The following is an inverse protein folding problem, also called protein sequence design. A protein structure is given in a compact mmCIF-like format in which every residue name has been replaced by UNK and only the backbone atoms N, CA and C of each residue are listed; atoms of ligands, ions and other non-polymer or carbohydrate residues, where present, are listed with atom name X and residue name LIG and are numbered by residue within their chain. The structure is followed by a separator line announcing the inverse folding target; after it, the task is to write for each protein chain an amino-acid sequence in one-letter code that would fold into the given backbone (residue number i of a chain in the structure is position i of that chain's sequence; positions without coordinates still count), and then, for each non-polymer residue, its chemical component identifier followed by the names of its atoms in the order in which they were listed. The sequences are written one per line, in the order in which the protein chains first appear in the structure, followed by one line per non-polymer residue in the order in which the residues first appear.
data_IF_589829969543
#
_entry.id   IF_589829969543
#
_cell.length_a   1.000
_cell.length_b   1.000
_cell.length_c   1.000
_cell.angle_alpha   90.00
_cell.angle_beta   90.00
_cell.angle_gamma   90.00
#
_symmetry.space_group_name_H-M   'P 1'
#
loop_
_entity.id
_entity.type
_entity.pdbx_description
1 polymer ?
#
# COMPACT_ATOMS: atom_id res chain seq x y z
N UNK A 1 -2.24 -31.14 7.72
CA UNK A 1 -2.12 -30.70 6.24
C UNK A 1 -2.74 -31.50 5.41
N UNK A 2 -3.79 -31.10 4.21
CA UNK A 2 -4.32 -32.16 3.66
C UNK A 2 -3.60 -32.18 2.64
N UNK A 3 -3.32 -33.80 2.12
CA UNK A 3 -2.16 -33.99 1.37
C UNK A 3 -2.19 -34.07 -0.40
N UNK A 4 -2.75 -32.56 -0.57
CA UNK A 4 -3.15 -32.17 -1.85
C UNK A 4 -4.09 -33.01 -2.57
N UNK A 5 -4.76 -33.86 -2.42
CA UNK A 5 -5.95 -34.65 -2.80
C UNK A 5 -6.83 -33.68 -3.01
N UNK A 6 -7.34 -33.77 -4.22
CA UNK A 6 -8.81 -32.83 -4.61
C UNK A 6 -9.71 -33.80 -4.67
N UNK A 7 -10.87 -32.18 -4.12
CA UNK A 7 -12.05 -32.56 -3.59
C UNK A 7 -12.97 -32.31 -4.51
N UNK A 8 -13.98 -32.86 -5.26
CA UNK A 8 -15.05 -32.76 -5.94
C UNK A 8 -16.02 -31.51 -5.64
N UNK A 9 -16.22 -30.42 -5.88
CA UNK A 9 -17.19 -29.77 -5.74
C UNK A 9 -16.50 -28.81 -4.68
N UNK A 10 -15.32 -28.78 -4.60
CA UNK A 10 -14.53 -28.02 -3.31
C UNK A 10 -14.52 -26.19 -4.38
N UNK A 11 -14.44 -25.78 -3.61
CA UNK A 11 -13.95 -24.20 -4.39
C UNK A 11 -12.51 -23.83 -3.63
N UNK A 12 -11.70 -24.06 -2.92
CA UNK A 12 -10.64 -24.41 -2.45
C UNK A 12 -9.62 -25.36 -3.05
N UNK A 13 -10.09 -26.50 -3.97
CA UNK A 13 -9.67 -27.69 -4.69
C UNK A 13 -9.57 -28.33 -3.65
N UNK A 14 -8.84 -28.15 -2.73
CA UNK A 14 -7.99 -28.99 -1.51
C UNK A 14 -9.44 -28.72 0.17
N UNK A 15 -9.25 -29.63 0.90
CA UNK A 15 -9.38 -30.14 1.89
C UNK A 15 -8.72 -28.36 2.57
N UNK A 16 -9.28 -27.85 3.12
CA UNK A 16 -8.29 -26.51 3.57
C UNK A 16 -8.15 -26.37 5.09
N UNK A 17 -7.42 -26.32 5.36
CA UNK A 17 -6.78 -26.08 6.86
C UNK A 17 -7.48 -24.99 7.66
N UNK A 18 -8.07 -25.45 8.85
CA UNK A 18 -8.73 -24.82 9.64
C UNK A 18 -7.69 -24.04 10.89
N UNK A 19 -7.39 -24.06 10.82
CA UNK A 19 -6.09 -23.51 11.96
C UNK A 19 -5.26 -22.68 11.54
N UNK A 20 -4.61 -22.71 10.08
CA UNK A 20 -3.66 -21.84 9.04
C UNK A 20 -4.24 -20.02 9.44
N UNK A 21 -5.95 -20.38 9.16
CA UNK A 21 -6.34 -18.65 9.33
C UNK A 21 -6.33 -18.54 10.43
N UNK A 22 -6.79 -18.80 11.50
CA UNK A 22 -7.02 -18.49 12.75
C UNK A 22 -5.67 -17.57 13.61
N UNK A 23 -4.18 -18.26 13.13
CA UNK A 23 -3.31 -17.64 13.20
C UNK A 23 -2.74 -16.40 12.46
N UNK A 24 -3.27 -16.29 11.25
CA UNK A 24 -3.27 -14.97 10.62
C UNK A 24 -4.64 -14.06 10.85
N UNK A 25 -6.18 -14.68 11.50
CA UNK A 25 -6.45 -13.52 11.76
C UNK A 25 -6.15 -12.97 13.31
N UNK A 26 -5.11 -13.37 14.31
CA UNK A 26 -4.81 -12.87 15.21
C UNK A 26 -3.52 -12.17 15.07
N UNK A 27 -2.87 -12.71 13.88
CA UNK A 27 -1.69 -11.60 13.51
C UNK A 27 -1.84 -10.29 12.65
N UNK A 28 -3.02 -10.55 11.49
CA UNK A 28 -3.23 -9.38 10.85
C UNK A 28 -3.69 -9.14 12.14
N UNK A 29 -5.20 -9.00 13.05
CA UNK A 29 -5.09 -8.16 14.09
C UNK A 29 -4.69 -7.38 14.92
N UNK A 30 -3.77 -7.93 15.28
CA UNK A 30 -2.91 -7.17 15.98
C UNK A 30 -2.11 -6.06 15.67
N UNK A 31 -1.29 -6.98 14.70
CA UNK A 31 -1.07 -5.58 13.49
C UNK A 31 -1.83 -4.48 12.83
N UNK A 32 -3.61 -4.31 12.82
CA UNK A 32 -4.38 -3.56 12.54
C UNK A 32 -4.54 -2.45 13.81
N UNK A 33 -4.45 -2.79 14.75
CA UNK A 33 -4.46 -2.19 15.95
C UNK A 33 -3.31 -1.67 16.22
N UNK A 34 -1.85 -1.93 16.27
CA UNK A 34 -0.98 -1.33 16.17
C UNK A 34 -0.58 -0.37 15.00
N UNK A 35 -0.94 -0.54 13.84
CA UNK A 35 -1.10 0.55 12.68
C UNK A 35 -1.80 1.71 13.16
N UNK A 36 -2.84 1.29 13.58
CA UNK A 36 -4.30 2.04 13.73
C UNK A 36 -3.41 3.20 15.03
N UNK A 37 -3.58 2.67 15.64
CA UNK A 37 -2.69 3.18 16.88
C UNK A 37 -1.28 4.36 16.89
N UNK A 38 -0.64 3.79 15.88
CA UNK A 38 0.52 4.51 15.36
C UNK A 38 0.28 5.39 14.89
N UNK A 39 -0.74 5.20 13.95
CA UNK A 39 -1.19 6.60 12.74
C UNK A 39 -1.88 7.47 13.44
N UNK A 40 -2.94 7.15 14.89
CA UNK A 40 -3.05 8.38 15.50
C UNK A 40 -2.04 8.77 16.48
N UNK A 41 -1.07 8.26 16.87
CA UNK A 41 0.10 8.71 17.83
C UNK A 41 0.84 9.44 17.12
N UNK A 42 1.01 9.36 15.87
CA UNK A 42 1.79 10.03 14.78
C UNK A 42 1.14 11.05 13.95
N UNK A 43 0.34 11.03 14.33
CA UNK A 43 -0.71 12.16 12.88
C UNK A 43 -0.19 11.70 11.43
N UNK A 44 -0.16 10.53 11.11
CA UNK A 44 0.00 9.37 10.20
C UNK A 44 -0.45 9.27 8.90
N UNK A 45 -2.08 9.32 9.43
CA UNK A 45 -3.06 8.61 8.80
C UNK A 45 -2.81 9.01 7.01
N UNK A 46 -2.44 10.47 7.16
CA UNK A 46 -2.71 10.81 5.98
C UNK A 46 -0.67 10.33 4.72
N UNK A 47 0.00 9.58 5.43
CA UNK A 47 1.38 9.16 4.99
C UNK A 47 0.57 7.97 4.52
N UNK A 48 0.40 6.93 6.20
CA UNK A 48 0.66 5.28 5.74
C UNK A 48 -1.13 4.74 6.31
N UNK A 49 -1.94 5.82 5.83
CA UNK A 49 -3.26 5.03 5.80
C UNK A 49 -3.93 4.04 5.37
N UNK A 50 -3.15 3.83 4.12
CA UNK A 50 -3.26 2.54 3.53
C UNK A 50 -2.91 0.89 4.37
N UNK A 51 -1.71 0.99 5.05
CA UNK A 51 -1.60 0.27 5.82
C UNK A 51 -2.71 -0.45 6.96
N UNK A 52 -3.20 0.31 7.77
CA UNK A 52 -3.93 -0.04 8.66
C UNK A 52 -5.22 -0.44 8.49
N UNK A 53 -5.49 0.19 7.05
CA UNK A 53 -6.98 -0.39 5.75
C UNK A 53 -6.31 -1.68 5.63
N UNK A 54 -5.11 -2.07 4.93
CA UNK A 54 -4.90 -3.28 4.82
C UNK A 54 -4.71 -4.60 5.49
N UNK A 55 -4.29 -3.95 6.79
CA UNK A 55 -4.14 -4.78 7.85
C UNK A 55 -5.87 -5.34 8.17
N UNK A 56 -6.68 -4.23 8.67
CA UNK A 56 -8.31 -4.44 8.77
C UNK A 56 -8.78 -5.82 7.56
N UNK A 57 -8.58 -5.68 6.17
CA UNK A 57 -9.12 -6.24 5.14
C UNK A 57 -8.37 -7.60 4.92
N UNK A 58 -7.14 -7.60 5.54
CA UNK A 58 -6.18 -9.05 5.42
C UNK A 58 -6.96 -10.02 6.43
N UNK A 59 -7.70 -9.14 8.16
CA UNK A 59 -8.35 -10.03 8.97
C UNK A 59 -9.59 -10.75 8.64
N UNK A 60 -10.22 -9.39 7.96
CA UNK A 60 -11.83 -9.88 7.76
C UNK A 60 -11.66 -10.66 6.88
N UNK A 61 -10.50 -10.94 5.39
CA UNK A 61 -10.36 -11.74 4.34
C UNK A 61 -10.23 -13.15 5.13
N UNK A 62 -9.13 -13.44 6.04
CA UNK A 62 -8.71 -14.46 6.71
C UNK A 62 -10.09 -15.16 7.94
N UNK A 63 -10.68 -14.74 8.04
CA UNK A 63 -11.88 -14.62 8.75
C UNK A 63 -12.79 -15.51 8.27
N UNK A 64 -13.25 -14.84 6.98
CA UNK A 64 -14.31 -15.34 5.54
C UNK A 64 -13.49 -16.96 5.27
N UNK A 65 -11.97 -16.84 5.25
CA UNK A 65 -11.13 -18.13 4.76
C UNK A 65 -11.28 -19.36 6.12
N UNK A 66 -11.48 -18.69 7.31
CA UNK A 66 -11.25 -19.31 8.58
C UNK A 66 -13.36 -20.28 8.42
N UNK A 67 -14.01 -19.59 8.14
CA UNK A 67 -15.60 -19.84 7.91
C UNK A 67 -15.98 -20.87 6.45
N UNK A 68 -14.98 -20.40 5.36
CA UNK A 68 -14.96 -21.07 4.72
C UNK A 68 -14.01 -22.55 4.50
N UNK A 69 -13.54 -22.76 5.30
CA UNK A 69 -12.37 -24.18 5.91
C UNK A 69 -13.77 -24.99 6.44
N UNK A 70 -14.99 -24.41 7.15
CA UNK A 70 -15.93 -25.19 7.38
C UNK A 70 -17.15 -25.77 6.24
N UNK A 71 -16.72 -25.02 5.70
CA UNK A 71 -18.25 -24.84 4.76
C UNK A 71 -18.02 -24.58 3.03
N UNK A 72 -17.15 -25.54 2.94
CA UNK A 72 -16.12 -25.10 1.08
C UNK A 72 -17.02 -25.75 0.27
N UNK A 73 -17.90 -26.63 0.70
CA UNK A 73 -18.73 -27.67 -0.42
C UNK A 73 -19.55 -26.30 -1.09
N UNK A 74 -19.63 -26.24 -2.63
CA UNK A 74 -20.20 -25.75 -3.74
C UNK A 74 -21.71 -26.83 -4.07
N UNK A 75 -22.49 -25.84 -3.80
CA UNK A 75 -23.85 -26.12 -4.16
C UNK A 75 -24.51 -25.38 -4.97
N UNK A 76 -25.55 -25.60 -6.18
CA UNK A 76 -26.06 -24.48 -6.71
C UNK A 76 -27.72 -24.13 -5.99
N UNK A 77 -27.57 -24.83 -5.16
CA UNK A 77 -29.03 -24.39 -4.03
C UNK A 77 -28.50 -23.48 -3.43
N UNK A 78 -27.19 -23.74 -3.12
CA UNK A 78 -26.18 -22.56 -1.65
C UNK A 78 -25.51 -22.08 -2.01
N UNK A 79 -25.72 -20.63 -2.17
CA UNK A 79 -25.04 -19.67 -2.25
C UNK A 79 -23.49 -19.36 -1.93
N UNK A 80 -23.94 -19.48 -0.32
CA UNK A 80 -23.70 -19.00 0.65
C UNK A 80 -21.74 -19.14 0.17
N UNK A 81 -21.38 -20.64 0.77
CA UNK A 81 -20.16 -20.88 -0.02
C UNK A 81 -19.04 -20.12 -0.59
N UNK A 82 -20.03 -19.73 -2.10
CA UNK A 82 -19.29 -19.13 -3.25
C UNK A 82 -19.00 -17.37 -2.59
N UNK A 83 -20.27 -16.72 -2.11
CA UNK A 83 -20.26 -15.60 -2.01
C UNK A 83 -18.98 -15.38 -0.97
N UNK A 84 -18.78 -16.32 0.06
CA UNK A 84 -17.83 -16.37 1.40
C UNK A 84 -16.25 -16.70 0.72
N UNK A 85 -16.07 -17.14 -0.50
CA UNK A 85 -14.91 -17.69 -0.82
C UNK A 85 -14.81 -16.11 -2.01
N UNK A 86 -15.78 -16.08 -2.63
CA UNK A 86 -14.86 -14.77 -3.06
C UNK A 86 -14.52 -13.49 -2.70
N UNK A 87 -15.24 -13.16 -1.30
CA UNK A 87 -15.35 -12.02 -1.03
C UNK A 87 -14.00 -12.23 0.30
N UNK A 88 -13.56 -13.48 0.80
CA UNK A 88 -12.38 -14.04 1.43
C UNK A 88 -10.83 -13.44 0.20
N UNK A 89 -11.00 -14.31 -1.12
CA UNK A 89 -10.08 -13.76 -2.45
C UNK A 89 -9.72 -12.26 -2.27
N UNK A 90 -10.87 -11.73 -2.89
CA UNK A 90 -10.87 -10.25 -3.03
C UNK A 90 -10.62 -9.28 -1.64
N UNK A 91 -11.13 -9.66 -0.19
CA UNK A 91 -10.26 -8.79 0.84
C UNK A 91 -8.80 -9.33 1.05
N UNK A 92 -8.22 -10.67 0.40
CA UNK A 92 -6.94 -11.14 0.57
C UNK A 92 -6.06 -10.58 -0.81
N UNK A 93 -6.52 -10.41 -2.28
CA UNK A 93 -6.13 -10.01 -3.17
C UNK A 93 -5.88 -8.65 -3.30
N UNK A 94 -6.69 -7.66 -2.75
CA UNK A 94 -6.70 -6.09 -3.25
C UNK A 94 -5.47 -6.04 -1.73
N UNK A 95 -4.97 -6.03 -1.22
CA UNK A 95 -4.03 -5.71 -0.18
C UNK A 95 -2.95 -5.40 -0.48
N UNK A 96 -2.15 -5.87 -1.58
CA UNK A 96 -0.50 -6.39 -1.68
C UNK A 96 -0.58 -4.99 -2.80
N UNK A 97 -1.50 -4.95 -3.82
CA UNK A 97 -1.54 -3.41 -4.44
C UNK A 97 -1.74 -2.62 -3.98
N UNK A 98 -2.57 -2.59 -3.06
CA UNK A 98 -2.39 -0.80 -1.82
C UNK A 98 -1.40 -0.81 -1.29
N UNK A 99 -0.62 -1.74 -1.02
CA UNK A 99 0.80 -1.91 -0.28
C UNK A 99 1.62 -1.31 -0.74
N UNK A 100 1.69 -2.10 -2.20
CA UNK A 100 2.34 -1.31 -3.26
C UNK A 100 2.13 0.01 -3.01
N UNK A 101 1.04 1.24 -3.57
CA UNK A 101 1.07 2.12 -3.80
C UNK A 101 1.15 2.83 -2.58
N UNK A 102 1.51 2.60 -1.39
CA UNK A 102 1.34 2.64 -0.20
C UNK A 102 3.26 3.04 -0.02
N UNK A 103 3.97 2.24 -0.56
CA UNK A 103 4.96 2.26 -0.77
C UNK A 103 5.69 3.31 -1.80
N UNK A 104 4.84 3.86 -2.50
CA UNK A 104 5.24 4.69 -3.73
C UNK A 104 4.78 6.19 -3.29
N UNK A 105 3.78 6.19 -2.37
CA UNK A 105 3.56 7.91 -1.89
C UNK A 105 4.32 7.94 -0.66
N UNK A 106 5.07 6.85 -0.18
CA UNK A 106 6.19 7.05 1.10
C UNK A 106 7.45 7.18 0.31
N UNK A 107 7.62 6.92 -0.72
CA UNK A 107 8.97 7.42 -1.68
C UNK A 107 8.53 8.82 -2.09
N UNK A 108 7.60 9.24 -2.92
CA UNK A 108 7.32 10.68 -3.19
C UNK A 108 7.37 11.39 -1.54
N UNK A 109 7.36 10.71 -0.91
CA UNK A 109 7.37 11.67 0.39
C UNK A 109 8.91 11.92 0.95
N UNK A 110 9.78 10.73 0.76
CA UNK A 110 11.32 11.06 0.97
C UNK A 110 11.78 11.69 -0.15
N UNK A 111 11.73 12.02 -1.47
CA UNK A 111 11.51 13.26 -2.53
C UNK A 111 11.24 14.32 -1.74
N UNK A 112 10.48 14.49 -1.02
CA UNK A 112 9.82 15.66 -0.46
C UNK A 112 10.96 16.28 0.64
N UNK A 113 11.61 15.36 1.47
CA UNK A 113 12.03 15.26 2.79
C UNK A 113 13.60 15.70 1.59
N UNK A 114 14.12 15.34 0.73
CA UNK A 114 15.65 15.29 -0.12
C UNK A 114 15.67 15.82 -1.68
N UNK A 115 14.44 16.83 -1.57
CA UNK A 115 14.85 17.08 -3.01
C UNK A 115 15.97 17.08 -3.81
N UNK A 116 16.72 17.86 -3.50
CA UNK A 116 18.11 17.96 -4.54
C UNK A 116 18.82 16.72 -5.17
N UNK A 117 18.77 15.33 -4.29
CA UNK A 117 18.86 14.14 -4.86
C UNK A 117 17.73 13.41 -5.44
N UNK A 118 16.38 13.83 -5.79
CA UNK A 118 14.77 13.39 -6.66
C UNK A 118 15.32 13.25 -8.02
N UNK A 119 15.40 11.94 -8.22
CA UNK A 119 15.35 11.46 -10.14
C UNK A 119 14.04 12.06 -10.29
N UNK A 120 12.78 12.56 -9.92
CA UNK A 120 11.37 12.63 -10.62
C UNK A 120 11.04 13.26 -9.39
N UNK A 121 10.15 14.68 -10.09
CA UNK A 121 9.69 15.68 -9.02
C UNK A 121 9.02 14.86 -8.16
N UNK A 122 8.56 15.01 -6.69
CA UNK A 122 7.92 14.32 -5.72
C UNK A 122 6.69 13.97 -5.74
N UNK A 123 5.84 15.25 -6.43
CA UNK A 123 4.57 15.41 -6.41
C UNK A 123 4.10 14.37 -8.24
N UNK A 124 4.90 13.94 -8.30
CA UNK A 124 4.61 12.90 -9.78
C UNK A 124 5.51 11.80 -9.48
N UNK A 125 5.86 10.99 -8.90
CA UNK A 125 5.80 9.69 -8.12
C UNK A 125 4.72 9.10 -7.61
N UNK A 126 4.06 9.73 -6.80
CA UNK A 126 2.21 8.58 -6.75
C UNK A 126 1.41 9.05 -7.95
N UNK A 127 1.30 10.09 -8.67
CA UNK A 127 1.04 10.05 -9.76
C UNK A 127 1.00 8.96 -11.07
N UNK A 128 1.96 9.29 -11.53
CA UNK A 128 2.51 8.14 -12.18
C UNK A 128 2.15 7.00 -12.18
N UNK A 129 3.28 6.06 -10.98
CA UNK A 129 3.04 5.16 -10.25
C UNK A 129 1.51 4.76 -10.02
N UNK A 130 0.79 4.99 -9.07
CA UNK A 130 -0.32 5.43 -9.09
C UNK A 130 -1.41 5.05 -9.89
N UNK A 131 -1.20 6.33 -11.03
CA UNK A 131 -1.90 5.82 -11.75
C UNK A 131 -1.82 4.81 -12.91
N UNK A 132 -0.63 4.20 -13.06
CA UNK A 132 0.13 3.27 -14.17
C UNK A 132 -0.45 1.39 -13.43
N UNK A 133 -0.37 2.28 -12.24
CA UNK A 133 -1.45 0.90 -11.08
C UNK A 133 -2.68 0.62 -11.32
N UNK A 134 -3.20 1.57 -11.52
CA UNK A 134 -5.03 1.58 -11.39
C UNK A 134 -5.36 1.17 -12.76
N UNK A 135 -4.34 1.35 -14.03
CA UNK A 135 -4.55 0.75 -15.52
C UNK A 135 -4.61 -0.88 -15.31
N UNK A 136 -3.23 -1.21 -14.43
CA UNK A 136 -3.06 -2.72 -14.04
C UNK A 136 -4.11 -3.30 -13.28
N UNK A 137 -4.29 -2.32 -12.66
CA UNK A 137 -5.43 -3.42 -11.29
C UNK A 137 -6.95 -3.55 -12.11
N UNK A 138 -7.52 -2.42 -12.86
CA UNK A 138 -8.60 -2.55 -13.97
C UNK A 138 -8.35 -3.62 -14.88
N UNK A 139 -7.41 -4.03 -15.58
CA UNK A 139 -7.29 -4.91 -16.58
C UNK A 139 -7.12 -6.64 -15.42
N UNK A 140 -6.55 -6.07 -14.35
CA UNK A 140 -6.95 -7.82 -14.07
C UNK A 140 -8.03 -7.42 -13.12
N UNK A 141 -8.98 -6.81 -13.04
CA UNK A 141 -9.93 -6.57 -12.55
C UNK A 141 -11.25 -7.39 -13.60
N UNK A 142 -10.74 -6.88 -14.71
CA UNK A 142 -11.78 -7.01 -16.02
C UNK A 142 -11.42 -8.96 -16.13
N UNK A 143 -10.01 -9.05 -16.37
CA UNK A 143 -10.00 -10.15 -16.65
C UNK A 143 -9.93 -11.41 -15.60
N UNK A 144 -10.20 -11.18 -14.24
CA UNK A 144 -10.87 -12.23 -13.37
C UNK A 144 -12.10 -12.47 -14.04
N UNK A 145 -13.16 -11.37 -13.95
CA UNK A 145 -14.43 -11.00 -13.77
C UNK A 145 -14.82 -11.71 -15.18
N UNK A 146 -14.21 -11.77 -16.42
CA UNK A 146 -14.18 -12.23 -17.34
C UNK A 146 -14.07 -14.22 -17.65
N UNK A 147 -13.07 -14.36 -16.76
CA UNK A 147 -12.60 -15.73 -16.77
C UNK A 147 -12.81 -16.80 -15.91
N UNK A 148 -13.66 -15.93 -14.62
CA UNK A 148 -14.53 -16.35 -14.17
C UNK A 148 -15.76 -16.39 -13.79
N UNK A 149 -16.56 -15.72 -15.59
CA UNK A 149 -17.98 -16.03 -15.56
C UNK A 149 -18.20 -16.97 -16.26
N UNK A 150 -19.27 -18.43 -15.85
CA UNK A 150 -19.05 -19.28 -16.51
C UNK A 150 -20.18 -19.38 -17.32
N UNK A 151 -21.26 -18.15 -17.67
CA UNK A 151 -22.08 -17.62 -18.79
C UNK A 151 -21.12 -16.93 -19.85
N UNK A 152 -19.98 -17.30 -19.58
CA UNK A 152 -19.73 -16.36 -20.83
C UNK A 152 -18.92 -17.26 -21.62
N UNK A 153 -18.67 -16.65 -23.09
CA UNK A 153 -18.36 -18.07 -24.30
C UNK A 153 -16.44 -18.26 -24.30
N UNK A 154 -15.70 -19.43 -24.35
CA UNK A 154 -15.07 -20.29 -24.28
C UNK A 154 -14.03 -19.08 -24.58
N UNK A 155 -13.60 -17.90 -25.80
CA UNK A 155 -13.51 -16.93 -26.40
C UNK A 155 -13.22 -15.67 -25.28
N UNK A 156 -14.00 -15.26 -24.65
CA UNK A 156 -14.19 -14.66 -23.22
C UNK A 156 -13.45 -14.98 -22.57
N UNK A 157 -13.89 -16.24 -21.87
CA UNK A 157 -12.95 -16.71 -20.75
C UNK A 157 -11.60 -16.52 -21.06
N UNK A 158 -10.90 -17.39 -22.08
CA UNK A 158 -9.46 -17.33 -22.80
C UNK A 158 -9.13 -16.01 -22.60
N UNK A 159 -9.84 -14.68 -22.97
CA UNK A 159 -9.33 -13.56 -23.47
C UNK A 159 -9.12 -12.85 -21.83
N UNK A 160 -10.07 -13.54 -20.80
CA UNK A 160 -10.25 -12.88 -19.27
C UNK A 160 -8.94 -13.15 -18.67
N UNK A 161 -8.18 -14.75 -18.62
CA UNK A 161 -7.39 -15.16 -18.75
C UNK A 161 -6.10 -14.66 -19.35
N UNK A 162 -6.13 -14.54 -20.29
CA UNK A 162 -4.65 -13.33 -20.88
C UNK A 162 -4.74 -12.09 -20.31
N UNK A 163 -5.65 -11.19 -20.14
CA UNK A 163 -5.89 -10.20 -19.60
C UNK A 163 -5.54 -9.99 -18.17
N UNK A 164 -6.04 -11.16 -17.34
CA UNK A 164 -5.10 -11.27 -16.07
C UNK A 164 -3.63 -11.74 -15.83
N UNK A 165 -3.00 -12.53 -17.14
CA UNK A 165 -1.92 -12.93 -17.06
C UNK A 165 -1.07 -11.54 -17.45
N UNK A 166 -1.49 -10.87 -18.41
CA UNK A 166 -0.60 -9.36 -19.15
C UNK A 166 -0.88 -8.23 -17.86
N UNK A 167 -1.68 -8.41 -16.66
CA UNK A 167 -1.98 -7.74 -15.33
C UNK A 167 -0.49 -7.96 -14.59
N UNK A 168 -0.48 -9.20 -14.40
CA UNK A 168 1.00 -9.88 -13.72
C UNK A 168 1.86 -9.45 -13.83
N UNK A 169 2.03 -9.60 -15.48
CA UNK A 169 3.39 -9.19 -16.06
C UNK A 169 3.85 -7.81 -15.57
N UNK A 170 2.60 -7.30 -16.49
CA UNK A 170 2.86 -5.37 -16.24
C UNK A 170 3.16 -5.16 -14.89
N UNK A 171 2.66 -5.33 -13.41
CA UNK A 171 2.74 -4.94 -12.50
C UNK A 171 4.75 -5.67 -12.02
N UNK A 172 4.97 -6.56 -11.92
CA UNK A 172 6.16 -6.45 -11.95
C UNK A 172 7.47 -6.06 -12.76
N UNK A 173 7.06 -5.47 -13.71
CA UNK A 173 7.95 -4.84 -14.61
C UNK A 173 7.89 -3.64 -13.63
N UNK A 174 6.61 -2.99 -13.39
CA UNK A 174 6.47 -1.76 -12.43
C UNK A 174 6.96 -1.57 -11.38
N UNK A 175 7.07 -2.55 -10.53
CA UNK A 175 7.65 -3.01 -9.69
C UNK A 175 9.51 -2.54 -9.76
N UNK A 176 10.19 -3.49 -10.93
CA UNK A 176 11.20 -3.74 -11.31
C UNK A 176 11.95 -1.67 -11.36
N UNK A 177 10.75 -1.18 -12.15
CA UNK A 177 11.37 0.33 -12.57
C UNK A 177 11.38 0.96 -11.15
N UNK A 178 10.19 1.22 -10.35
CA UNK A 178 10.04 1.55 -8.75
C UNK A 178 11.18 1.54 -8.29
N UNK A 179 11.60 0.10 -8.11
CA UNK A 179 13.10 0.04 -7.34
C UNK A 179 14.46 0.29 -7.88
N UNK A 180 14.38 0.41 -9.20
CA UNK A 180 15.69 1.19 -10.23
C UNK A 180 15.14 2.47 -10.12
N UNK A 181 14.17 3.60 -9.86
CA UNK A 181 14.18 4.53 -9.38
C UNK A 181 14.61 5.12 -8.11
N UNK A 182 14.15 4.02 -6.89
CA UNK A 182 14.36 4.42 -5.50
C UNK A 182 16.35 4.28 -5.74
N UNK A 183 16.30 3.32 -6.05
CA UNK A 183 18.17 2.78 -6.05
C UNK A 183 18.92 4.03 -7.01
N UNK A 184 18.16 4.82 -8.09
CA UNK A 184 18.72 6.10 -8.94
C UNK A 184 19.11 7.20 -7.56
N UNK A 185 18.00 7.28 -6.80
CA UNK A 185 18.16 8.38 -5.28
C UNK A 185 19.08 7.60 -4.43
N UNK A 186 18.58 6.67 -4.13
CA UNK A 186 19.53 6.15 -2.89
C UNK A 186 21.27 6.54 -3.35
N UNK A 187 21.90 6.41 -5.01
CA UNK A 187 23.14 6.32 -5.16
C UNK A 187 23.41 7.90 -5.16
N UNK A 188 22.65 8.71 -5.53
CA UNK A 188 22.47 10.61 -6.04
C UNK A 188 22.92 10.58 -3.88
N UNK A 189 22.00 10.41 -3.36
CA UNK A 189 21.99 10.53 -1.54
C UNK A 189 23.55 10.44 -1.21
N UNK A 190 23.99 9.05 -1.44
CA UNK A 190 25.59 8.73 -1.65
C UNK A 190 26.78 9.35 -2.32
N UNK A 191 26.40 9.87 -3.10
CA UNK A 191 27.40 10.75 -3.94
C UNK A 191 26.90 11.98 -3.51
N UNK A 192 26.07 12.57 -3.22
CA UNK A 192 26.15 13.79 -2.30
C UNK A 192 26.53 14.23 -0.96
N UNK A 193 26.81 12.72 -0.43
CA UNK A 193 27.33 12.65 1.09
C UNK A 193 26.65 12.69 2.02
N UNK A 194 25.26 12.57 1.89
CA UNK A 194 23.86 13.18 2.82
C UNK A 194 23.86 11.86 3.79
N UNK A 195 24.28 12.45 5.25
CA UNK A 195 24.19 11.74 5.99
C UNK A 195 22.95 11.30 6.92
N UNK A 196 21.97 10.82 6.31
CA UNK A 196 20.68 10.84 7.29
C UNK A 196 20.02 9.58 7.62
N UNK A 197 20.54 9.20 8.82
CA UNK A 197 19.84 8.27 9.50
C UNK A 197 18.35 7.52 8.80
N UNK A 198 17.64 8.71 9.16
CA UNK A 198 16.17 9.00 8.57
C UNK A 198 16.52 7.99 7.19
N UNK A 199 16.41 8.42 6.58
CA UNK A 199 16.86 8.64 4.72
C UNK A 199 17.36 6.77 4.52
N UNK A 200 17.95 6.65 5.09
CA UNK A 200 18.65 5.09 5.29
C UNK A 200 17.59 3.95 5.60
N UNK A 201 17.08 4.48 7.10
CA UNK A 201 16.48 3.42 7.15
C UNK A 201 15.06 3.27 6.65
N UNK A 202 14.74 4.51 6.04
CA UNK A 202 13.40 4.36 5.41
C UNK A 202 13.10 4.00 3.89
N UNK A 203 14.60 3.84 3.04
CA UNK A 203 15.11 3.62 2.14
C UNK A 203 15.39 2.13 2.16
N UNK A 204 16.03 1.61 2.97
CA UNK A 204 15.74 -0.13 3.76
C UNK A 204 14.30 -0.60 3.68
N UNK A 205 13.74 0.17 4.71
CA UNK A 205 12.39 -0.26 4.77
C UNK A 205 11.25 -0.82 3.44
N UNK A 206 11.50 0.36 2.76
CA UNK A 206 10.94 0.63 1.48
C UNK A 206 11.29 -0.60 0.66
N UNK A 207 13.12 -0.77 0.30
CA UNK A 207 13.30 -2.00 0.11
C UNK A 207 12.31 -3.28 0.38
N UNK A 208 12.82 -3.62 1.41
CA UNK A 208 12.42 -4.71 1.99
C UNK A 208 10.84 -5.09 2.06
N UNK A 209 10.20 -3.54 2.04
CA UNK A 209 8.40 -3.86 1.12
C UNK A 209 8.29 -4.44 -0.14
N UNK A 210 8.85 -3.47 -0.84
CA UNK A 210 8.83 -3.91 -2.39
C UNK A 210 9.53 -5.12 -2.80
N UNK A 211 10.58 -5.87 -1.77
CA UNK A 211 11.03 -7.20 -2.30
C UNK A 211 10.27 -8.44 -1.98
N UNK A 212 9.51 -8.18 -0.79
CA UNK A 212 8.19 -8.57 -0.84
C UNK A 212 7.14 -9.26 -1.24
N UNK A 213 6.65 -7.71 -1.96
CA UNK A 213 5.56 -7.57 -2.73
C UNK A 213 6.08 -8.17 -4.16
N UNK A 214 7.27 -7.46 -4.49
CA UNK A 214 7.66 -8.63 -5.55
C UNK A 214 7.65 -10.16 -5.85
N UNK A 215 8.50 -10.88 -5.11
CA UNK A 215 8.09 -12.46 -4.47
C UNK A 215 6.76 -13.12 -4.83
N UNK A 216 5.54 -12.17 -4.28
CA UNK A 216 4.42 -12.15 -3.96
C UNK A 216 3.84 -12.51 -5.38
N UNK A 217 4.41 -11.18 -5.97
CA UNK A 217 3.65 -11.14 -7.71
C UNK A 217 4.27 -12.13 -8.39
N UNK A 218 5.43 -12.58 -8.70
CA UNK A 218 6.27 -13.64 -9.24
C UNK A 218 5.11 -15.17 -9.07
N UNK A 219 4.66 -15.13 -7.53
CA UNK A 219 4.56 -16.55 -6.85
C UNK A 219 3.14 -16.43 -7.93
N UNK A 220 2.20 -15.10 -7.84
CA UNK A 220 0.94 -15.16 -8.79
C UNK A 220 1.17 -15.02 -9.85
N UNK A 221 2.18 -14.84 -10.84
CA UNK A 221 2.49 -14.61 -12.14
C UNK A 221 2.56 -16.69 -12.68
N UNK A 222 3.34 -17.18 -11.77
CA UNK A 222 3.64 -18.98 -11.72
C UNK A 222 2.00 -19.60 -11.10
N UNK A 223 1.45 -19.11 -10.49
CA UNK A 223 0.27 -19.49 -9.95
C UNK A 223 -0.99 -19.36 -11.28
N UNK A 224 -0.90 -18.00 -12.39
CA UNK A 224 -1.95 -18.20 -13.52
C UNK A 224 -1.36 -18.22 -14.81
N UNK A 225 0.35 -18.96 -14.59
CA UNK A 225 0.58 -19.65 -16.36
C UNK A 225 0.49 -20.99 -16.21
N UNK A 226 0.05 -21.54 -14.67
CA UNK A 226 -0.42 -23.30 -14.69
C UNK A 226 -1.73 -23.34 -15.16
N UNK A 227 -1.62 -24.69 -15.67
CA UNK A 227 -3.11 -25.22 -15.80
C UNK A 227 -4.45 -24.52 -14.71
N UNK A 228 -4.90 -23.81 -15.15
CA UNK A 228 -5.45 -22.70 -14.48
C UNK A 228 -7.46 -23.10 -14.65
N UNK A 229 -7.41 -24.04 -15.78
CA UNK A 229 -9.39 -24.21 -15.49
C UNK A 229 -9.49 -25.38 -14.38
N UNK A 230 -10.12 -24.87 -13.39
CA UNK A 230 -10.41 -25.23 -12.26
C UNK A 230 -11.67 -25.82 -12.71
N UNK A 231 -12.17 -27.00 -13.11
CA UNK A 231 -13.34 -27.86 -13.60
C UNK A 231 -13.41 -28.58 -11.82
N UNK A 232 -14.86 -28.06 -11.72
CA UNK A 232 -15.00 -28.47 -9.90
C UNK A 232 -15.31 -29.94 -10.14
N UNK A 233 -15.91 -30.23 -11.28
CA UNK A 233 -16.68 -31.68 -11.54
C UNK A 233 -15.98 -32.77 -12.30
N UNK A 234 -14.55 -32.65 -12.47
CA UNK A 234 -13.84 -33.20 -13.05
C UNK A 234 -12.69 -33.61 -12.36
N UNK A 235 -12.39 -34.97 -11.80
CA UNK A 235 -11.67 -35.32 -10.70
C UNK A 235 -10.13 -35.49 -11.78
N UNK A 236 -10.27 -35.32 -12.85
CA UNK A 236 -8.86 -35.94 -13.43
C UNK A 236 -8.55 -34.32 -14.05
N UNK A 237 -8.94 -33.13 -13.89
CA UNK A 237 -8.61 -32.04 -14.49
C UNK A 237 -8.46 -31.73 -13.32
N UNK A 238 -8.82 -32.01 -12.14
CA UNK A 238 -7.89 -31.37 -10.79
C UNK A 238 -6.74 -31.83 -10.51
N UNK A 239 -6.73 -33.28 -10.91
CA UNK A 239 -5.37 -34.32 -10.26
C UNK A 239 -4.49 -33.31 -11.36
N UNK A 240 -4.44 -33.16 -12.74
CA UNK A 240 -3.79 -32.01 -13.31
C UNK A 240 -3.48 -31.09 -13.08
N UNK A 241 -4.03 -30.03 -12.28
CA UNK A 241 -3.84 -28.84 -11.80
C UNK A 241 -2.16 -28.75 -11.35
N UNK A 242 -1.74 -27.50 -11.47
CA UNK A 242 -0.22 -27.35 -10.87
C UNK A 242 -0.13 -27.72 -9.36
N UNK A 243 0.84 -28.13 -8.96
CA UNK A 243 1.00 -28.25 -7.25
C UNK A 243 0.79 -27.20 -6.59
N UNK A 244 0.82 -25.69 -7.04
CA UNK A 244 0.66 -24.57 -6.46
C UNK A 244 -0.49 -24.44 -6.26
N UNK A 245 -1.58 -24.62 -7.04
CA UNK A 245 -2.99 -24.65 -6.83
C UNK A 245 -3.73 -26.04 -5.97
N UNK A 246 -2.78 -26.66 -5.92
CA UNK A 246 -2.96 -28.20 -4.91
C UNK A 246 -2.99 -27.99 -3.66
N UNK A 247 -1.58 -27.31 -3.35
CA UNK A 247 -0.96 -27.25 -1.83
C UNK A 247 -1.37 -26.02 -1.39
N UNK A 248 -2.06 -25.96 -0.46
CA UNK A 248 -2.48 -24.77 0.28
C UNK A 248 -0.90 -24.37 1.26
N UNK A 249 -0.19 -24.80 1.29
CA UNK A 249 1.30 -23.93 1.89
C UNK A 249 1.64 -23.56 0.89
N UNK A 250 1.67 -23.38 -0.24
CA UNK A 250 2.70 -22.66 -1.17
C UNK A 250 1.61 -20.79 -0.49
N UNK A 251 0.22 -21.02 -0.79
CA UNK A 251 -0.27 -19.76 -0.49
C UNK A 251 -0.14 -19.56 0.98
N UNK A 252 -0.05 -19.95 1.80
CA UNK A 252 0.08 -19.15 3.24
C UNK A 252 1.60 -19.00 3.31
N UNK A 253 2.64 -19.49 2.73
CA UNK A 253 4.21 -19.13 2.57
C UNK A 253 3.97 -18.19 1.61
N UNK A 254 3.62 -17.78 0.53
CA UNK A 254 3.91 -16.78 -0.71
C UNK A 254 2.37 -16.04 -0.83
N UNK A 255 1.80 -16.11 -0.09
CA UNK A 255 0.66 -15.02 0.03
C UNK A 255 0.66 -14.50 1.37
N UNK A 256 -0.09 -15.66 2.34
CA UNK A 256 -0.26 -14.42 3.71
C UNK A 256 1.22 -14.29 4.57
N UNK A 257 1.95 -15.20 4.47
CA UNK A 257 3.20 -14.81 5.34
C UNK A 257 4.52 -13.69 5.01
N UNK A 258 4.53 -13.79 3.38
CA UNK A 258 5.10 -12.49 3.00
C UNK A 258 4.36 -11.32 3.08
N UNK A 259 2.80 -11.04 2.98
CA UNK A 259 2.59 -9.67 3.33
C UNK A 259 2.13 -9.61 4.85
N UNK A 260 2.20 -10.75 5.51
CA UNK A 260 2.33 -10.45 6.92
C UNK A 260 3.72 -9.88 7.18
N UNK A 261 4.76 -10.36 6.76
CA UNK A 261 5.99 -9.61 7.36
C UNK A 261 6.12 -8.36 6.86
N UNK A 262 5.57 -7.94 5.38
CA UNK A 262 5.44 -6.72 5.04
C UNK A 262 4.53 -5.49 6.14
N UNK A 263 3.89 -6.01 6.59
CA UNK A 263 2.85 -5.34 7.71
C UNK A 263 3.58 -5.25 8.88
N UNK A 264 4.27 -6.22 9.30
CA UNK A 264 5.05 -6.05 10.63
C UNK A 264 6.34 -5.16 10.18
N UNK A 265 7.40 -5.15 9.34
CA UNK A 265 8.18 -4.29 8.86
C UNK A 265 7.61 -2.75 9.01
N UNK A 266 6.53 -2.55 8.74
CA UNK A 266 5.55 -1.01 8.39
C UNK A 266 5.50 -0.77 9.95
N UNK A 267 5.17 -1.66 10.74
CA UNK A 267 4.55 -1.46 12.10
C UNK A 267 5.90 -1.21 12.71
N UNK A 268 7.10 -1.53 12.71
CA UNK A 268 8.22 -1.34 12.68
C UNK A 268 8.67 -0.26 12.82
N UNK A 269 9.56 0.02 11.48
CA UNK A 269 9.70 1.03 11.00
C UNK A 269 9.14 2.03 10.75
N UNK A 270 7.66 2.60 10.96
CA UNK A 270 6.60 3.55 10.54
C UNK A 270 7.23 4.79 10.12
N UNK A 271 6.29 5.06 9.52
CA UNK A 271 7.35 6.40 8.50
C UNK A 271 7.10 7.56 9.64
N UNK A 272 6.41 7.80 10.11
CA UNK A 272 5.99 8.87 10.86
C UNK A 272 6.83 9.30 11.67
N UNK A 273 7.88 8.55 11.90
CA UNK A 273 8.89 8.47 13.18
C UNK A 273 9.96 9.28 12.62
N UNK A 274 10.15 9.29 11.12
CA UNK A 274 11.37 9.38 10.56
C UNK A 274 11.35 10.40 9.44
N UNK A 275 9.99 10.48 9.37
CA UNK A 275 9.97 11.62 8.34
C UNK A 275 8.82 12.73 8.39
N UNK A 276 9.40 14.08 8.27
CA UNK A 276 8.65 15.41 8.94
C UNK A 276 6.91 15.07 8.06
N UNK A 277 6.29 15.57 9.31
CA UNK A 277 4.62 15.64 9.50
C UNK A 277 4.66 16.51 7.77
N UNK A 278 5.43 17.91 7.60
CA UNK A 278 5.07 18.45 6.24
C UNK A 278 5.61 18.54 5.09
N UNK A 279 5.41 18.77 3.77
CA UNK A 279 5.40 18.89 2.87
C UNK A 279 6.41 19.35 2.12
N UNK A 280 6.76 20.69 3.35
CA UNK A 280 7.58 22.14 3.47
C UNK A 280 9.02 22.26 3.83
N UNK A 281 8.95 20.69 4.79
CA UNK A 281 10.36 20.43 5.68
C UNK A 281 11.17 19.81 4.38
N UNK A 282 12.50 20.25 4.25
CA UNK A 282 13.38 19.48 3.64
C UNK A 282 14.43 19.53 4.24
N UNK A 283 15.68 18.68 3.76
CA UNK A 283 16.72 18.65 4.03
C UNK A 283 17.53 19.29 3.40
N UNK A 284 18.15 20.46 3.99
CA UNK A 284 18.98 21.26 3.11
C UNK A 284 20.95 20.53 2.59
N UNK A 285 21.88 20.88 2.01
CA UNK A 285 22.94 20.31 1.50
C UNK A 285 24.10 19.80 2.87
N UNK A 286 23.49 21.22 3.67
CA UNK A 286 24.34 21.04 4.96
C UNK A 286 24.07 20.06 6.05
N UNK A 287 23.00 19.18 5.56
CA UNK A 287 22.63 18.23 6.65
C UNK A 287 21.71 18.74 7.78
N UNK A 288 21.17 20.08 7.64
CA UNK A 288 19.77 20.62 8.17
C UNK A 288 18.43 20.61 7.63
N UNK A 289 17.86 20.60 8.70
CA UNK A 289 16.66 20.38 8.45
C UNK A 289 16.11 21.92 8.29
N UNK A 290 15.00 22.61 7.11
CA UNK A 290 14.73 23.61 7.05
C UNK A 290 13.53 23.68 6.52
N UNK A 291 12.66 25.03 6.80
CA UNK A 291 11.20 24.68 6.41
C UNK A 291 10.99 25.74 5.36
N UNK A 292 10.44 25.32 4.19
CA UNK A 292 9.89 25.91 3.00
C UNK A 292 8.65 27.03 3.47
N UNK A 293 8.41 27.81 2.76
CA UNK A 293 6.96 28.19 2.89
C UNK A 293 5.41 27.20 2.65
N UNK A 294 4.44 27.48 3.70
CA UNK A 294 3.49 26.65 3.44
C UNK A 294 3.19 27.28 2.48
N UNK A 295 2.38 26.72 1.12
CA UNK A 295 1.73 27.07 -0.09
C UNK A 295 0.42 26.72 0.28
N UNK A 296 0.07 27.06 1.30
CA UNK A 296 -1.86 27.27 1.10
C UNK A 296 -2.70 26.24 -0.16
N UNK A 297 -3.35 25.24 0.26
CA UNK A 297 -3.66 24.75 -0.97
C UNK A 297 -5.32 25.14 -1.06
N UNK A 298 -5.73 26.34 -2.19
CA UNK A 298 -6.93 26.83 -1.83
C UNK A 298 -7.75 26.06 -2.52
N UNK A 299 -7.99 25.38 -2.95
CA UNK A 299 -8.46 24.54 -3.49
C UNK A 299 -10.17 23.63 -2.50
N UNK A 300 -10.93 23.92 -3.23
CA UNK A 300 -12.47 23.20 -2.67
C UNK A 300 -11.93 21.57 -2.07
N UNK A 301 -12.56 21.26 -0.76
CA UNK A 301 -12.48 19.88 -0.60
C UNK A 301 -12.78 18.63 -0.88
N UNK A 302 -13.96 18.97 -2.20
CA UNK A 302 -14.02 17.87 -3.65
C UNK A 302 -12.90 18.00 -4.17
N UNK A 303 -12.51 18.89 -4.56
CA UNK A 303 -11.47 18.66 -5.66
C UNK A 303 -10.20 18.83 -5.22
N UNK A 304 -9.86 18.36 -3.81
CA UNK A 304 -8.82 17.71 -3.18
C UNK A 304 -8.78 16.24 -3.31
N UNK A 305 -9.79 15.88 -2.80
CA UNK A 305 -9.67 14.43 -3.00
C UNK A 305 -10.32 13.25 -4.38
N UNK A 306 -11.16 14.55 -4.89
CA UNK A 306 -11.11 14.35 -6.42
C UNK A 306 -9.65 13.91 -7.21
N UNK A 307 -8.84 14.89 -7.18
CA UNK A 307 -7.82 15.25 -7.39
C UNK A 307 -6.49 13.78 -6.95
N UNK A 308 -6.74 13.66 -5.35
CA UNK A 308 -6.54 12.46 -4.93
C UNK A 308 -6.62 11.01 -5.88
N UNK A 309 -8.00 10.43 -5.99
CA UNK A 309 -8.42 9.75 -6.29
C UNK A 309 -8.05 9.15 -7.93
N UNK A 310 -8.58 10.34 -8.19
CA UNK A 310 -7.89 10.10 -9.83
C UNK A 310 -6.13 10.47 -9.93
N UNK A 311 -5.37 10.40 -8.82
CA UNK A 311 -3.83 10.52 -8.80
C UNK A 311 -3.17 11.53 -9.51
N UNK A 312 -4.16 12.90 -9.41
CA UNK A 312 -3.46 13.90 -9.64
C UNK A 312 -3.36 14.53 -11.03
N UNK A 313 -4.63 13.85 -12.26
CA UNK A 313 -5.02 13.97 -13.46
C UNK A 313 -5.89 15.07 -13.65
N UNK A 314 -6.95 15.08 -13.17
CA UNK A 314 -7.99 15.50 -13.71
C UNK A 314 -8.11 16.82 -13.27
N UNK A 315 -7.57 17.08 -11.90
CA UNK A 315 -7.76 18.23 -11.22
C UNK A 315 -6.55 18.85 -10.63
N UNK A 316 -5.41 18.62 -11.73
CA UNK A 316 -4.04 19.67 -11.28
C UNK A 316 -4.18 20.78 -10.74
N UNK A 317 -3.10 21.11 -9.34
CA UNK A 317 -2.59 22.42 -8.82
C UNK A 317 -2.04 23.13 -9.66
N UNK A 318 -2.06 24.77 -10.08
CA UNK A 318 -1.71 25.67 -10.50
C UNK A 318 -0.78 25.83 -9.50
N UNK A 319 0.35 25.95 -10.15
CA UNK A 319 1.72 26.46 -8.50
C UNK A 319 1.54 27.96 -8.66
N UNK A 320 1.52 28.65 -7.65
CA UNK A 320 2.21 30.20 -7.73
C UNK A 320 3.30 30.27 -7.12
N UNK A 321 4.64 30.26 -7.88
CA UNK A 321 6.23 30.41 -7.11
C UNK A 321 6.56 31.56 -6.70
N UNK A 322 6.49 31.52 -5.14
CA UNK A 322 7.52 32.51 -4.27
C UNK A 322 8.33 32.20 -3.14
N UNK A 323 9.26 32.44 -3.18
CA UNK A 323 10.13 33.19 -1.87
C UNK A 323 11.12 31.83 -1.50
N UNK A 324 12.58 31.64 -1.08
CA UNK A 324 13.42 31.18 -0.38
C UNK A 324 12.93 31.21 0.92
N UNK A 325 13.64 29.60 1.21
CA UNK A 325 12.81 29.09 3.37
C UNK A 325 13.56 29.67 4.02
N UNK A 326 13.14 29.82 5.17
CA UNK A 326 14.19 30.84 6.59
C UNK A 326 14.55 29.30 7.11
N UNK A 327 15.47 29.10 7.42
CA UNK A 327 16.68 28.41 8.05
C UNK A 327 16.11 28.14 9.56
N UNK A 328 15.64 27.36 10.19
CA UNK A 328 15.63 26.86 11.82
C UNK A 328 16.77 27.42 12.69
N UNK A 329 16.60 28.06 13.49
CA UNK A 329 17.80 28.01 14.57
C UNK A 329 17.13 27.00 15.45
N UNK A 330 18.32 26.75 16.21
CA UNK A 330 18.75 26.00 17.42
C UNK A 330 17.90 26.52 18.46
N UNK A 331 16.50 25.05 19.08
CA UNK A 331 15.84 25.45 20.32
C UNK A 331 17.30 24.78 21.08
N UNK A 332 17.85 25.37 21.56
CA UNK A 332 18.45 25.27 22.75
C UNK A 332 17.49 26.22 24.28
N UNK A 333 17.01 25.25 25.30
CA UNK A 333 16.29 25.91 26.48
C UNK A 333 17.12 26.88 27.26
N UNK A 334 16.74 28.15 27.08
CA UNK A 334 16.95 29.46 27.93
C UNK A 334 16.03 30.01 28.89
N UNK A 335 16.15 29.73 30.26
CA UNK A 335 15.81 30.99 31.54
C UNK A 335 14.67 31.07 31.37
N UNK A 336 13.36 30.86 31.79
CA UNK A 336 12.10 31.45 32.14
C UNK A 336 12.80 32.80 33.11
N UNK A 337 12.85 33.84 32.78
CA UNK A 337 13.22 35.82 33.76
C UNK A 337 11.83 35.64 34.04
N UNK A 338 11.42 35.50 35.28
CA UNK A 338 10.28 36.34 35.75
C UNK A 338 10.51 37.86 35.97
N UNK A 339 9.64 38.17 35.65
CA UNK A 339 9.12 39.44 36.60
C UNK A 339 9.84 41.23 35.58
N UNK A 340 8.90 41.52 35.29
CA UNK A 340 9.11 43.41 35.60
C UNK A 340 7.59 44.36 35.19
N UNK A 341 6.63 44.18 36.03
CA UNK A 341 5.86 45.34 36.37
C UNK A 341 6.18 46.85 35.93
N UNK A 342 5.21 47.09 34.72
CA UNK A 342 4.92 48.69 34.87
C UNK A 342 4.10 49.05 33.79
N UNK A 343 2.56 48.96 34.26
CA UNK A 343 1.95 50.70 34.58
C UNK A 343 2.24 51.86 33.01
N UNK A 344 0.64 51.88 33.06
CA UNK A 344 0.26 53.30 32.15
C UNK A 344 0.92 53.53 30.42
N UNK A 345 -0.57 53.95 29.86
CA UNK A 345 -0.45 55.40 29.37
C UNK A 345 -1.81 55.29 28.58
N UNK A 346 -2.46 55.86 28.91
CA UNK A 346 -3.55 56.50 28.26
C UNK A 346 -3.25 57.91 27.27
N UNK A 347 -3.73 58.10 26.11
CA UNK A 347 -4.93 59.36 26.07
C UNK A 347 -5.71 59.71 25.61
N UNK A 348 -6.61 60.39 25.88
CA UNK A 348 -8.17 61.35 24.82
C UNK A 348 -7.55 62.68 24.67
N UNK A 349 -7.83 62.61 23.39
CA UNK A 349 -9.02 64.02 23.15
C UNK A 349 -10.64 63.68 22.38
N UNK A 350 -11.28 63.98 22.76
CA UNK A 350 -12.58 64.62 21.39
C UNK A 350 -13.06 65.75 22.17
N UNK A 351 -13.07 66.94 21.81
CA UNK A 351 -14.14 67.96 22.41
C UNK A 351 -15.44 67.93 21.57
N UNK A 352 -15.57 69.07 22.16
CA UNK A 352 -17.29 69.13 21.90
C UNK A 352 -17.50 69.82 20.24
N UNK A 353 -18.47 69.40 19.40
CA UNK A 353 -19.93 70.39 19.05
C UNK A 353 -20.93 69.33 18.67
#
# INVERSE_FOLDING_TARGET
MAAGDPILYNLYVYAPNQWAPIIFIALYGISAVFHIWQCYRYKAFKLIGLHPVCAVLFTAGYSLREYGAYHYLYSETTKTPLMVFVFSQVFIYVCPPLLELANYHVLGRIFYYVPHCAPLPPSKVLTTFGGLMAVVEVLNALGVALSSNPSSTPEKQALGSHLTLAALGIQLVLIVIFICLAALFHFRVAKFKIRSKNVTTMLSTLYASMCLIFVRCVYRLVEHTGSTKVDLDDMEALRGLSPILRYEVYFYVFEASLMLVNSLVWNVWHPGRFLPRGHHVYLARDGVEVVGEKDVDARSLWAKTANVLTFGIFFRRKRTVRGEGVKLRDRSPSSVGRGEQSSSLLPAPAQAK
#
